data_IF_133161918591
#
_entry.id   IF_133161918591
#
_cell.length_a   1.000
_cell.length_b   1.000
_cell.length_c   1.000
_cell.angle_alpha   90.00
_cell.angle_beta   90.00
_cell.angle_gamma   90.00
#
_symmetry.space_group_name_H-M   'P 1'
#
loop_
_entity.id
_entity.type
_entity.pdbx_description
1 polymer ?
#
# COMPACT_ATOMS: atom_id res chain seq x y z
N UNK A 1 -42.45 9.37 -6.95
CA UNK A 1 -42.13 7.75 -7.87
C UNK A 1 -41.52 8.14 -9.06
N UNK A 2 -40.76 9.15 -9.19
CA UNK A 2 -39.82 9.35 -10.27
C UNK A 2 -38.87 8.24 -10.52
N UNK A 3 -39.31 7.26 -11.58
CA UNK A 3 -38.61 6.18 -12.29
C UNK A 3 -38.31 6.82 -13.46
N UNK A 4 -36.80 7.37 -13.41
CA UNK A 4 -35.88 7.59 -14.58
C UNK A 4 -35.88 6.53 -15.26
N UNK A 5 -36.31 6.40 -16.30
CA UNK A 5 -35.76 5.31 -17.32
C UNK A 5 -34.69 6.04 -18.49
N UNK A 6 -33.34 5.48 -18.11
CA UNK A 6 -32.53 6.10 -18.63
C UNK A 6 -32.50 5.89 -20.01
N UNK A 7 -32.42 7.12 -20.86
CA UNK A 7 -32.35 6.77 -22.72
C UNK A 7 -31.21 6.41 -23.17
N UNK A 8 -31.83 5.29 -24.12
CA UNK A 8 -30.48 4.83 -25.14
C UNK A 8 -29.57 5.62 -25.40
N UNK A 9 -29.46 6.57 -25.70
CA UNK A 9 -28.23 7.49 -25.61
C UNK A 9 -27.80 7.53 -24.58
N UNK A 10 -27.80 7.94 -23.34
CA UNK A 10 -27.30 7.77 -21.89
C UNK A 10 -26.52 6.18 -21.73
N UNK A 11 -26.80 5.00 -22.34
CA UNK A 11 -26.54 4.22 -22.44
C UNK A 11 -25.05 4.22 -23.19
N UNK A 12 -25.76 4.13 -24.31
CA UNK A 12 -24.68 4.22 -25.69
C UNK A 12 -23.25 5.27 -25.30
N UNK A 13 -23.89 6.16 -24.79
CA UNK A 13 -22.64 7.44 -23.89
C UNK A 13 -21.82 6.81 -22.85
N UNK A 14 -22.14 6.09 -21.98
CA UNK A 14 -21.99 4.98 -21.00
C UNK A 14 -20.80 3.98 -21.28
N UNK A 15 -21.30 3.09 -22.49
CA UNK A 15 -20.96 2.23 -23.28
C UNK A 15 -19.27 2.75 -24.10
N UNK A 16 -19.91 3.66 -24.96
CA UNK A 16 -18.80 4.52 -25.71
C UNK A 16 -17.27 4.83 -24.96
N UNK A 17 -17.89 5.40 -23.62
CA UNK A 17 -16.79 5.59 -22.75
C UNK A 17 -16.17 4.61 -22.66
N UNK A 18 -16.75 4.15 -21.54
CA UNK A 18 -16.48 2.52 -20.66
C UNK A 18 -15.24 1.56 -22.08
N UNK A 19 -15.93 1.31 -23.27
CA UNK A 19 -15.22 0.84 -24.41
C UNK A 19 -14.11 1.84 -24.81
N UNK A 20 -13.74 3.16 -24.49
CA UNK A 20 -12.54 3.48 -24.98
C UNK A 20 -11.53 3.30 -24.01
N UNK A 21 -12.00 2.96 -22.47
CA UNK A 21 -11.21 2.85 -21.62
C UNK A 21 -10.68 1.09 -21.37
N UNK A 22 -11.24 0.50 -21.44
CA UNK A 22 -10.76 -1.05 -21.82
C UNK A 22 -10.37 -1.40 -23.22
N UNK A 23 -10.39 -0.69 -24.22
CA UNK A 23 -9.52 -0.97 -25.18
C UNK A 23 -8.14 -0.13 -25.50
N UNK A 24 -7.69 0.66 -24.77
CA UNK A 24 -7.01 1.00 -24.03
C UNK A 24 -5.76 0.62 -23.93
N UNK A 25 -6.10 -0.63 -23.74
CA UNK A 25 -4.53 -1.99 -23.11
C UNK A 25 -4.39 -1.15 -22.00
N UNK A 26 -4.76 -0.72 -20.91
CA UNK A 26 -4.65 -0.48 -19.58
C UNK A 26 -4.84 -1.56 -18.81
N UNK A 27 -5.76 -2.62 -19.14
CA UNK A 27 -5.75 -3.68 -18.03
C UNK A 27 -4.67 -4.71 -18.62
N UNK A 28 -3.96 -4.56 -19.65
CA UNK A 28 -2.69 -5.17 -20.11
C UNK A 28 -1.85 -5.36 -19.60
N UNK A 29 -1.56 -4.30 -18.98
CA UNK A 29 -0.14 -3.28 -18.17
C UNK A 29 0.28 -4.22 -17.28
N UNK A 30 1.44 -4.84 -17.29
CA UNK A 30 1.98 -5.53 -15.94
C UNK A 30 2.06 -5.00 -14.69
N UNK A 31 0.95 -5.15 -13.84
CA UNK A 31 1.49 -4.90 -12.43
C UNK A 31 3.18 -4.50 -12.06
N UNK A 32 3.65 -3.35 -11.70
CA UNK A 32 5.15 -2.51 -12.16
C UNK A 32 5.53 -3.91 -10.51
N UNK A 33 6.36 -4.82 -10.34
CA UNK A 33 7.10 -5.55 -9.33
C UNK A 33 8.47 -4.51 -9.56
N UNK A 34 8.20 -4.02 -8.50
CA UNK A 34 9.35 -3.60 -7.72
C UNK A 34 10.46 -4.67 -7.15
N UNK A 35 12.15 -5.10 -7.75
CA UNK A 35 12.97 -5.94 -6.77
C UNK A 35 12.98 -5.60 -5.52
N UNK A 36 12.35 -7.10 -4.64
CA UNK A 36 12.42 -6.84 -3.06
C UNK A 36 13.94 -6.97 -2.93
N UNK A 37 15.03 -5.52 -2.42
CA UNK A 37 16.39 -5.76 -2.16
C UNK A 37 16.37 -6.45 -0.82
N UNK A 38 15.81 -6.24 0.51
CA UNK A 38 15.64 -6.83 1.49
C UNK A 38 14.05 -7.48 1.83
N UNK A 39 14.61 -9.06 2.41
CA UNK A 39 13.04 -9.62 2.24
C UNK A 39 12.95 -9.10 3.30
N UNK A 40 11.75 -9.54 4.04
CA UNK A 40 10.68 -9.27 4.97
C UNK A 40 10.10 -10.46 5.75
N UNK A 41 10.07 -10.14 7.30
CA UNK A 41 9.12 -11.37 8.07
C UNK A 41 7.79 -11.09 8.11
N UNK A 42 6.70 -11.79 8.05
CA UNK A 42 5.57 -11.58 7.98
C UNK A 42 5.06 -10.50 9.09
N UNK A 43 5.51 -10.30 10.30
CA UNK A 43 5.57 -9.43 11.27
C UNK A 43 4.23 -10.11 12.30
N UNK A 44 3.78 -9.16 13.13
CA UNK A 44 2.48 -9.95 14.06
C UNK A 44 1.96 -8.63 14.26
N UNK A 45 0.79 -8.72 15.00
CA UNK A 45 0.29 -7.56 16.16
C UNK A 45 0.63 -7.19 17.10
N UNK A 46 1.66 -6.58 17.72
CA UNK A 46 1.44 -6.47 19.15
C UNK A 46 0.51 -7.21 20.22
N UNK A 47 0.61 -7.85 21.53
CA UNK A 47 -0.21 -7.75 22.18
C UNK A 47 -0.30 -6.45 23.29
N UNK A 48 -1.63 -6.66 24.11
CA UNK A 48 -1.59 -5.14 25.02
C UNK A 48 -0.49 -4.80 25.92
N UNK A 49 0.40 -5.42 26.14
CA UNK A 49 1.59 -5.72 27.26
C UNK A 49 2.53 -5.49 26.21
N UNK A 50 2.85 -5.51 24.85
CA UNK A 50 4.13 -4.96 24.49
C UNK A 50 3.40 -3.50 23.29
N UNK A 51 1.95 -3.51 23.64
CA UNK A 51 1.33 -1.85 23.21
C UNK A 51 0.85 -1.52 24.10
N UNK A 52 1.04 -0.66 25.17
CA UNK A 52 0.61 -0.16 26.46
C UNK A 52 0.05 0.90 25.88
N UNK A 53 0.36 2.16 24.77
CA UNK A 53 -0.54 3.09 24.88
C UNK A 53 -0.68 3.19 23.08
N UNK A 54 -1.35 1.65 22.49
CA UNK A 54 -1.91 1.76 21.58
C UNK A 54 -1.22 2.15 20.63
N UNK A 55 0.09 2.53 20.35
CA UNK A 55 0.88 3.13 19.28
C UNK A 55 0.75 2.23 17.98
N UNK A 56 1.14 1.42 18.43
CA UNK A 56 1.99 0.03 16.78
C UNK A 56 0.44 -0.84 16.66
N UNK A 57 0.43 -0.52 15.06
CA UNK A 57 -0.65 -1.28 14.57
C UNK A 57 -0.12 -2.59 14.43
N UNK A 58 1.08 -3.05 13.61
CA UNK A 58 2.09 -4.35 13.23
C UNK A 58 3.54 -3.91 13.28
N UNK A 59 4.08 -5.07 13.77
CA UNK A 59 5.81 -4.72 14.23
C UNK A 59 6.47 -5.83 13.29
N UNK A 60 7.41 -5.40 12.60
CA UNK A 60 7.99 -6.78 11.54
C UNK A 60 9.66 -6.11 12.10
N UNK A 61 10.13 -6.82 11.22
CA UNK A 61 11.70 -7.63 11.40
C UNK A 61 11.96 -7.16 9.61
N UNK A 62 12.96 -6.13 9.16
CA UNK A 62 13.19 -6.03 8.08
C UNK A 62 14.83 -5.92 8.20
N UNK A 63 15.59 -6.61 7.77
CA UNK A 63 17.02 -6.92 7.61
C UNK A 63 17.62 -6.05 6.77
N UNK A 64 18.40 -4.88 6.43
CA UNK A 64 18.64 -4.23 5.75
C UNK A 64 19.93 -3.97 5.54
N UNK A 65 20.93 -3.01 5.56
CA UNK A 65 22.41 -3.03 4.94
C UNK A 65 22.87 -3.08 6.63
N UNK A 66 24.33 -3.66 6.13
CA UNK A 66 24.76 -3.75 7.48
C UNK A 66 25.65 -2.80 7.67
N UNK A 67 25.61 -1.19 7.43
CA UNK A 67 26.42 0.01 7.64
C UNK A 67 25.29 0.71 6.90
N UNK A 68 25.54 2.20 8.16
CA UNK A 68 24.85 3.13 7.64
C UNK A 68 24.43 3.65 9.05
N UNK A 69 23.93 5.53 8.87
CA UNK A 69 23.60 6.48 9.60
C UNK A 69 22.62 6.10 10.59
N UNK A 70 21.32 4.81 10.13
CA UNK A 70 21.04 4.39 11.30
C UNK A 70 20.74 2.55 11.38
N UNK A 71 22.07 2.39 11.34
CA UNK A 71 22.66 1.04 12.11
C UNK A 71 22.46 0.70 13.60
N UNK A 72 21.86 -0.38 13.71
CA UNK A 72 21.15 -1.11 15.35
C UNK A 72 20.01 0.20 15.82
N UNK A 73 19.09 1.00 14.90
CA UNK A 73 18.37 1.79 15.32
C UNK A 73 16.91 1.45 14.92
N UNK A 74 15.58 0.84 15.68
CA UNK A 74 14.39 0.78 15.43
C UNK A 74 13.88 2.18 14.97
N UNK A 75 12.97 1.67 13.59
CA UNK A 75 11.96 3.02 13.18
C UNK A 75 10.76 2.53 13.35
N UNK A 76 10.17 3.91 13.32
CA UNK A 76 8.25 3.66 13.66
C UNK A 76 7.95 4.42 12.00
N UNK A 77 7.39 3.37 11.25
CA UNK A 77 6.92 3.51 10.13
C UNK A 77 4.93 4.38 10.01
N UNK A 78 4.84 5.21 10.18
CA UNK A 78 3.17 5.84 10.00
C UNK A 78 2.62 4.98 8.79
N UNK A 79 1.54 4.28 9.53
CA UNK A 79 0.51 3.17 8.70
C UNK A 79 -0.44 3.86 7.41
N UNK A 80 0.02 4.60 7.29
CA UNK A 80 -0.46 5.25 5.77
C UNK A 80 0.93 4.93 5.07
N UNK A 81 1.92 4.56 5.20
CA UNK A 81 3.07 4.15 4.38
C UNK A 81 3.49 3.34 4.46
N UNK A 82 3.00 2.59 2.67
CA UNK A 82 3.02 0.89 3.01
C UNK A 82 4.33 0.52 2.93
N UNK A 83 4.63 -0.67 3.97
CA UNK A 83 5.80 -1.18 3.89
C UNK A 83 5.23 -2.58 2.54
N UNK A 84 6.25 -3.31 1.91
CA UNK A 84 5.60 -4.20 0.66
C UNK A 84 5.50 -5.44 1.65
N UNK A 85 4.39 -6.13 1.60
CA UNK A 85 4.22 -7.52 2.11
C UNK A 85 3.34 -7.56 3.43
N UNK A 86 3.63 -6.20 4.08
CA UNK A 86 3.44 -5.70 5.86
C UNK A 86 2.06 -5.49 5.55
N UNK A 87 0.76 -5.47 6.09
CA UNK A 87 -0.78 -5.44 6.47
C UNK A 87 -0.46 -4.07 7.12
N UNK A 88 -1.15 -3.24 6.58
CA UNK A 88 -1.49 -1.64 6.86
C UNK A 88 -3.09 -1.34 7.51
N UNK A 89 -3.59 -0.28 7.75
CA UNK A 89 -4.41 0.25 7.86
C UNK A 89 -5.13 1.55 7.95
N UNK A 90 -4.15 2.01 7.85
CA UNK A 90 -3.95 3.74 7.49
C UNK A 90 -4.92 4.36 8.88
N UNK A 91 -5.01 3.66 10.03
CA UNK A 91 -5.91 4.62 11.24
C UNK A 91 -7.53 3.56 11.01
N UNK A 92 -8.19 2.90 9.28
CA UNK A 92 -9.44 2.92 9.38
C UNK A 92 -9.49 1.34 8.79
N UNK A 93 -10.96 0.86 9.78
CA UNK A 93 -11.51 -0.12 9.12
C UNK A 93 -11.37 -0.51 7.62
N UNK A 94 -11.66 0.38 6.77
CA UNK A 94 -11.98 0.66 5.74
C UNK A 94 -10.50 -0.53 4.94
N UNK A 95 -9.52 -0.08 5.33
CA UNK A 95 -7.98 -0.76 4.82
C UNK A 95 -7.73 -1.91 5.86
N UNK A 96 -8.13 -1.95 6.63
CA UNK A 96 -7.75 -3.25 8.15
C UNK A 96 -7.47 -4.58 6.55
N UNK A 97 -5.54 -4.72 7.07
CA UNK A 97 -5.77 -6.61 6.60
C UNK A 97 -5.16 -6.00 5.27
N UNK A 98 -5.05 -4.48 4.45
CA UNK A 98 -5.09 -4.49 2.85
C UNK A 98 -2.77 -4.54 3.13
N UNK A 99 -3.00 -5.72 2.18
CA UNK A 99 -1.28 -6.07 2.29
C UNK A 99 -0.82 -5.36 0.69
N UNK A 100 0.16 -4.44 0.62
CA UNK A 100 0.72 -3.94 -0.31
C UNK A 100 1.73 -4.66 -1.28
N UNK A 101 2.12 -5.14 -2.26
CA UNK A 101 3.91 -5.49 -2.31
C UNK A 101 4.44 -4.55 -3.26
N UNK A 102 3.79 -3.12 -3.51
CA UNK A 102 5.13 -2.24 -3.63
C UNK A 102 5.31 -1.22 -2.28
N UNK A 103 6.82 -1.05 -1.75
CA UNK A 103 6.42 0.24 -0.99
C UNK A 103 6.73 1.59 -2.07
N UNK A 104 6.19 2.33 -1.90
CA UNK A 104 6.23 3.48 -2.87
C UNK A 104 7.21 4.37 -1.88
N UNK A 105 8.56 4.24 -2.61
CA UNK A 105 9.89 4.98 -2.16
C UNK A 105 10.50 5.66 -3.59
N UNK A 106 9.71 6.00 -3.91
CA UNK A 106 10.38 6.39 -5.67
C UNK A 106 9.71 8.38 -5.38
N UNK A 107 10.32 9.00 -4.57
CA UNK A 107 10.34 10.34 -5.13
C UNK A 107 11.82 10.74 -5.40
N UNK A 108 11.78 11.13 -6.54
CA UNK A 108 13.46 12.02 -6.49
C UNK A 108 13.40 13.38 -5.81
N UNK A 109 14.13 13.64 -4.81
CA UNK A 109 14.69 14.67 -3.74
C UNK A 109 14.16 14.15 -2.17
N UNK A 110 13.50 13.02 -1.93
CA UNK A 110 13.09 13.21 -0.43
C UNK A 110 13.88 11.83 0.04
N UNK A 111 14.72 11.54 1.24
CA UNK A 111 15.39 10.00 1.27
C UNK A 111 14.49 9.79 2.65
N UNK A 112 13.82 9.27 1.91
CA UNK A 112 12.55 8.31 3.16
C UNK A 112 13.19 7.21 3.37
N UNK A 113 14.38 7.47 4.42
CA UNK A 113 15.32 5.88 4.81
C UNK A 113 14.13 4.97 5.46
N UNK A 114 14.74 3.21 4.57
CA UNK A 114 14.14 2.02 5.12
C UNK A 114 15.97 1.79 5.65
N UNK A 115 16.55 1.99 6.21
CA UNK A 115 17.42 1.46 6.84
C UNK A 115 17.23 0.78 8.16
N UNK A 116 18.30 -0.31 8.48
CA UNK A 116 18.01 -1.07 8.95
C UNK A 116 19.04 -1.51 10.01
#
# INVERSE_FOLDING_TARGET
MLGGVKSKEQEDAIAGTFGRYLSSGLYELPDPKLPVKYPRTPGYRPTQEDNPCNAWYWCCDIKGASKGKLQGKTVAIKDNTCVAGVPMMNGSLTLEGFVRMLTLLWCPGYWTLVDT
#
